data_IF_960476563393
#
_entry.id   IF_960476563393
#
_cell.length_a   1.000
_cell.length_b   1.000
_cell.length_c   1.000
_cell.angle_alpha   90.00
_cell.angle_beta   90.00
_cell.angle_gamma   90.00
#
_symmetry.space_group_name_H-M   'P 1'
#
loop_
_entity.id
_entity.type
_entity.pdbx_description
1 polymer ?
#
# COMPACT_ATOMS: atom_id res chain seq x y z
N UNK A 1 -22.39 9.04 -21.13
CA UNK A 1 -20.51 9.20 -21.40
C UNK A 1 -20.36 8.96 -22.80
N UNK A 2 -19.75 10.68 -23.29
CA UNK A 2 -19.39 10.70 -24.55
C UNK A 2 -18.55 9.74 -25.18
N UNK A 3 -17.61 9.43 -24.26
CA UNK A 3 -16.11 8.63 -24.89
C UNK A 3 -16.77 7.49 -25.62
N UNK A 4 -16.18 6.49 -26.17
CA UNK A 4 -16.38 5.16 -26.94
C UNK A 4 -15.93 4.09 -25.99
N UNK A 5 -14.58 4.67 -25.95
CA UNK A 5 -13.67 3.78 -25.11
C UNK A 5 -13.81 3.06 -23.73
N UNK A 6 -14.36 1.97 -23.75
CA UNK A 6 -14.98 1.50 -22.25
C UNK A 6 -13.90 1.13 -21.41
N UNK A 7 -12.80 1.11 -21.37
CA UNK A 7 -12.36 1.49 -19.98
C UNK A 7 -11.65 2.66 -19.56
N UNK A 8 -12.48 4.00 -20.53
CA UNK A 8 -12.49 5.16 -20.12
C UNK A 8 -13.58 5.67 -19.07
N UNK A 9 -14.73 4.83 -19.91
CA UNK A 9 -16.32 4.78 -19.04
C UNK A 9 -16.30 4.46 -17.74
N UNK A 10 -15.48 2.99 -17.72
CA UNK A 10 -15.46 2.25 -16.12
C UNK A 10 -14.56 3.53 -15.54
N UNK A 11 -13.31 4.25 -15.96
CA UNK A 11 -12.70 4.82 -14.70
C UNK A 11 -13.62 6.29 -14.16
N UNK A 12 -14.15 6.77 -15.59
CA UNK A 12 -15.30 7.75 -15.03
C UNK A 12 -16.40 7.36 -14.08
N UNK A 13 -17.00 6.40 -14.31
CA UNK A 13 -18.25 5.55 -13.52
C UNK A 13 -17.56 5.98 -12.06
N UNK A 14 -16.23 4.82 -12.14
CA UNK A 14 -15.59 4.79 -10.86
C UNK A 14 -15.69 6.14 -10.00
N UNK A 15 -15.15 7.40 -10.86
CA UNK A 15 -14.81 8.42 -9.76
C UNK A 15 -16.39 8.90 -9.80
N UNK A 16 -17.26 9.03 -10.40
CA UNK A 16 -18.53 9.71 -10.09
C UNK A 16 -19.16 8.57 -8.85
N UNK A 17 -18.91 7.41 -9.09
CA UNK A 17 -19.09 6.87 -7.02
C UNK A 17 -18.75 7.20 -6.35
N UNK A 18 -17.37 7.33 -6.03
CA UNK A 18 -16.33 8.07 -5.21
C UNK A 18 -16.14 9.52 -4.85
N UNK A 19 -17.69 10.30 -5.48
CA UNK A 19 -17.07 11.66 -6.10
C UNK A 19 -16.82 12.37 -4.40
N UNK A 20 -17.91 11.45 -3.09
CA UNK A 20 -18.02 12.27 -2.16
C UNK A 20 -16.78 11.58 -1.16
N UNK A 21 -15.71 10.89 -1.24
CA UNK A 21 -14.61 10.54 -0.84
C UNK A 21 -13.16 11.44 -1.62
N UNK A 22 -13.75 11.73 -2.74
CA UNK A 22 -12.61 12.65 -3.43
C UNK A 22 -12.82 14.06 -3.04
N UNK A 23 -13.78 14.70 -2.48
CA UNK A 23 -14.31 15.82 -2.15
C UNK A 23 -13.46 15.67 -0.87
N UNK A 24 -13.25 15.50 0.23
CA UNK A 24 -12.79 15.22 1.49
C UNK A 24 -11.24 15.40 1.31
N UNK A 25 -10.46 15.24 0.31
CA UNK A 25 -9.50 15.92 0.19
C UNK A 25 -9.38 16.85 0.01
N UNK A 26 -9.87 18.13 -0.62
CA UNK A 26 -10.49 19.62 -0.88
C UNK A 26 -10.82 20.08 0.15
N UNK A 27 -11.55 19.61 0.93
CA UNK A 27 -12.27 19.73 2.32
C UNK A 27 -10.93 20.04 3.15
N UNK A 28 -10.77 18.83 3.66
CA UNK A 28 -9.04 18.93 4.12
C UNK A 28 -8.76 19.93 3.67
N UNK A 29 -8.28 20.58 2.76
CA UNK A 29 -7.27 21.25 2.42
C UNK A 29 -6.01 20.92 2.19
N UNK A 30 -5.57 19.69 1.98
CA UNK A 30 -4.44 19.25 2.11
C UNK A 30 -3.68 18.83 3.77
N UNK A 31 -4.49 18.98 4.41
CA UNK A 31 -4.18 18.51 5.95
C UNK A 31 -3.64 17.08 6.53
N UNK A 32 -4.07 16.21 5.41
CA UNK A 32 -3.50 14.97 5.58
C UNK A 32 -2.60 14.73 4.25
N UNK A 33 -1.07 13.96 4.73
CA UNK A 33 -0.38 13.64 3.52
C UNK A 33 -0.61 12.07 3.05
N UNK A 34 -0.91 12.05 1.54
CA UNK A 34 -1.15 10.19 1.34
C UNK A 34 0.35 9.25 1.74
N UNK A 35 1.20 10.40 1.70
CA UNK A 35 2.93 9.79 1.93
C UNK A 35 3.12 8.85 2.54
N UNK A 36 2.56 9.24 4.15
CA UNK A 36 2.82 7.91 5.03
C UNK A 36 1.93 7.01 4.73
N UNK A 37 1.03 6.68 4.52
CA UNK A 37 0.03 5.89 3.64
C UNK A 37 0.87 4.99 2.39
N UNK A 38 1.30 5.54 1.79
CA UNK A 38 2.19 4.90 0.40
C UNK A 38 3.54 4.71 1.38
N UNK A 39 3.85 5.12 1.89
CA UNK A 39 5.06 4.38 2.61
C UNK A 39 5.05 3.21 3.53
N UNK A 40 3.99 2.98 4.06
CA UNK A 40 3.42 1.99 4.71
C UNK A 40 2.83 1.07 3.83
N UNK A 41 2.58 1.24 2.92
CA UNK A 41 1.92 -0.08 2.22
C UNK A 41 3.03 -0.56 1.09
N UNK A 42 3.81 0.33 0.56
CA UNK A 42 5.26 0.01 0.59
C UNK A 42 6.33 -1.14 1.32
N UNK A 43 5.83 -0.33 2.49
CA UNK A 43 7.10 -1.31 3.74
C UNK A 43 6.05 -3.11 3.55
N UNK A 44 5.09 -2.57 3.87
CA UNK A 44 4.15 -4.13 3.79
C UNK A 44 4.07 -4.97 2.62
N UNK A 45 4.18 -4.47 1.29
CA UNK A 45 4.13 -5.14 0.23
C UNK A 45 5.90 -5.72 0.13
N UNK A 46 6.66 -5.19 0.80
CA UNK A 46 8.23 -5.79 0.38
C UNK A 46 8.37 -6.32 1.43
N UNK A 47 7.87 -6.52 2.70
CA UNK A 47 7.74 -7.34 3.76
C UNK A 47 6.73 -8.89 3.32
N UNK A 48 6.09 -8.47 2.68
CA UNK A 48 5.51 -9.97 1.80
C UNK A 48 6.35 -10.32 0.99
N UNK A 49 7.14 -9.74 -0.04
CA UNK A 49 7.71 -10.55 -1.12
C UNK A 49 8.92 -10.91 -0.15
N UNK A 50 9.52 -10.29 0.97
CA UNK A 50 10.38 -11.16 1.64
C UNK A 50 10.23 -12.57 2.40
N UNK A 51 8.85 -12.65 2.93
CA UNK A 51 8.20 -13.88 3.49
C UNK A 51 7.74 -14.81 2.09
N UNK A 52 7.66 -14.58 1.34
CA UNK A 52 6.96 -15.31 0.12
C UNK A 52 7.83 -16.92 0.25
N UNK A 53 9.21 -16.57 0.41
CA UNK A 53 10.16 -17.98 0.46
C UNK A 53 9.56 -19.14 1.84
N UNK A 54 9.05 -18.46 2.87
CA UNK A 54 8.03 -19.61 3.91
C UNK A 54 6.73 -19.61 3.42
N UNK A 55 5.85 -19.65 2.45
CA UNK A 55 4.89 -20.23 2.07
C UNK A 55 3.62 -20.42 2.53
N UNK A 56 4.01 -19.77 3.91
CA UNK A 56 2.75 -19.70 4.71
C UNK A 56 2.16 -18.33 5.14
N UNK A 57 1.09 -17.80 5.38
CA UNK A 57 0.71 -16.69 5.88
C UNK A 57 1.27 -16.72 7.35
N UNK A 58 1.10 -17.27 8.52
CA UNK A 58 1.45 -17.13 9.25
C UNK A 58 3.00 -16.57 9.50
N UNK A 59 4.22 -16.98 8.71
CA UNK A 59 5.22 -16.33 8.53
C UNK A 59 5.44 -15.10 7.46
N UNK A 60 4.48 -14.50 6.80
CA UNK A 60 4.11 -13.36 6.62
C UNK A 60 3.50 -12.30 7.53
N UNK A 61 2.80 -12.93 8.10
CA UNK A 61 2.13 -12.19 9.93
C UNK A 61 2.87 -11.74 10.59
N UNK A 62 4.20 -12.57 11.05
CA UNK A 62 5.77 -12.40 11.77
C UNK A 62 6.21 -11.71 11.24
N UNK A 63 6.59 -11.63 9.79
CA UNK A 63 7.14 -10.79 9.32
C UNK A 63 7.10 -9.18 9.01
N UNK A 64 5.79 -9.36 8.79
CA UNK A 64 4.88 -7.73 9.02
C UNK A 64 5.24 -6.78 10.32
N UNK A 65 4.81 -7.75 11.59
CA UNK A 65 4.67 -7.60 12.81
C UNK A 65 6.28 -7.31 13.74
N UNK A 66 7.43 -7.93 12.73
CA UNK A 66 8.09 -7.46 12.93
C UNK A 66 9.18 -6.49 12.57
N UNK A 67 8.84 -6.35 10.83
CA UNK A 67 9.06 -4.93 9.79
C UNK A 67 8.67 -3.71 10.54
N UNK A 68 7.18 -4.00 11.55
CA UNK A 68 6.01 -2.42 12.02
C UNK A 68 6.70 -2.40 13.22
N UNK A 69 7.50 -3.41 13.98
CA UNK A 69 7.56 -3.24 15.38
C UNK A 69 9.19 -2.83 15.51
N UNK A 70 10.25 -3.16 14.24
CA UNK A 70 11.29 -2.48 13.99
C UNK A 70 12.22 -3.63 14.78
N UNK A 71 11.89 -4.85 15.03
CA UNK A 71 12.16 -5.28 15.94
C UNK A 71 14.00 -5.96 15.39
N UNK A 72 14.81 -6.56 16.25
CA UNK A 72 16.23 -6.49 15.88
C UNK A 72 16.12 -8.01 14.92
N UNK A 73 17.16 -8.01 13.98
CA UNK A 73 17.31 -9.18 13.24
C UNK A 73 18.73 -9.58 13.62
N UNK A 74 18.44 -10.74 13.87
CA UNK A 74 20.23 -12.04 13.31
C UNK A 74 21.30 -10.58 12.89
N UNK A 75 22.08 -11.19 13.23
CA UNK A 75 23.53 -10.25 12.69
C UNK A 75 24.31 -11.39 11.29
N UNK A 76 23.92 -10.78 10.15
CA UNK A 76 24.25 -11.83 9.54
C UNK A 76 25.46 -11.62 8.56
N UNK A 77 25.98 -12.64 8.52
CA UNK A 77 27.40 -12.53 8.06
C UNK A 77 27.49 -11.92 6.55
N UNK A 78 26.66 -11.20 5.71
CA UNK A 78 26.64 -10.92 4.65
C UNK A 78 25.50 -9.97 4.26
N UNK A 79 25.84 -8.50 3.99
CA UNK A 79 25.22 -7.27 3.67
C UNK A 79 25.34 -7.23 2.02
N UNK A 80 24.25 -7.47 1.46
CA UNK A 80 23.65 -7.26 0.21
C UNK A 80 23.18 -6.18 -0.27
N UNK A 81 24.34 -5.13 -1.04
CA UNK A 81 23.88 -3.55 -1.09
C UNK A 81 22.90 -3.40 -2.63
#
# INVERSE_FOLDING_TARGET
MRSKIEPMKKVARMLRNHHPLLLNWFRAKGQFSSGIVEGFNNKAKLTTRRAYGFKTYHAAEIALYHALGALPVPETAHEFF
#
